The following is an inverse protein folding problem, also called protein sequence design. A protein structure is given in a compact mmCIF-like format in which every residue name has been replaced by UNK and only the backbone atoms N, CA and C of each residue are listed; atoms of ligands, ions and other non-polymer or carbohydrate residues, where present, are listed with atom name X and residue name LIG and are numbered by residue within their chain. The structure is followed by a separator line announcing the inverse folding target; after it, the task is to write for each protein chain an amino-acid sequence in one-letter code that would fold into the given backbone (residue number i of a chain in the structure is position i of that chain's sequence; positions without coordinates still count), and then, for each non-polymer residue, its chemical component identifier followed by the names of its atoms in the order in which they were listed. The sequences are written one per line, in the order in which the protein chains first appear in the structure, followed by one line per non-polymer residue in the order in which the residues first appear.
data_IF_638899316349
#
_entry.id   IF_638899316349
#
_cell.length_a   1.000
_cell.length_b   1.000
_cell.length_c   1.000
_cell.angle_alpha   90.00
_cell.angle_beta   90.00
_cell.angle_gamma   90.00
#
_symmetry.space_group_name_H-M   'P 1'
#
loop_
_entity.id
_entity.type
_entity.pdbx_description
1 polymer ?
#
# COMPACT_ATOMS: atom_id res chain seq x y z
N UNK A 1 3.38 -17.48 -9.07
CA UNK A 1 2.17 -16.85 -9.23
C UNK A 1 1.82 -15.98 -10.49
N UNK A 2 0.73 -16.34 -11.44
CA UNK A 2 0.57 -15.43 -12.49
C UNK A 2 0.36 -13.60 -12.00
N UNK A 3 0.67 -12.85 -12.87
CA UNK A 3 0.66 -11.38 -12.47
C UNK A 3 -0.78 -11.06 -12.37
N UNK A 4 -1.34 -11.57 -13.30
CA UNK A 4 -3.16 -11.19 -13.16
C UNK A 4 -3.69 -11.58 -12.08
N UNK A 5 -3.38 -12.82 -11.43
CA UNK A 5 -3.74 -13.58 -10.30
C UNK A 5 -3.28 -12.53 -8.82
N UNK A 6 -1.79 -11.83 -9.18
CA UNK A 6 -1.43 -11.17 -7.58
C UNK A 6 -3.01 -10.01 -8.01
N UNK A 7 -3.05 -9.41 -8.79
CA UNK A 7 -3.27 -8.17 -8.90
C UNK A 7 -5.14 -8.46 -8.60
N UNK A 8 -5.51 -9.71 -8.94
CA UNK A 8 -7.09 -9.76 -8.28
C UNK A 8 -6.88 -10.12 -6.61
N UNK A 9 -5.58 -10.61 -6.46
CA UNK A 9 -5.63 -10.77 -4.56
C UNK A 9 -5.66 -9.55 -4.20
N UNK A 10 -4.67 -8.24 -4.65
CA UNK A 10 -4.58 -6.83 -4.31
C UNK A 10 -5.65 -6.30 -4.23
N UNK A 11 -6.46 -6.51 -5.11
CA UNK A 11 -8.11 -5.92 -5.41
C UNK A 11 -8.74 -6.21 -3.86
N UNK A 12 -8.30 -7.84 -4.09
CA UNK A 12 -9.21 -8.15 -2.87
C UNK A 12 -8.95 -7.89 -1.98
N UNK A 13 -7.63 -7.59 -1.39
CA UNK A 13 -6.84 -6.83 -0.27
C UNK A 13 -7.47 -5.50 0.23
N UNK A 14 -7.67 -4.69 -0.63
CA UNK A 14 -7.98 -3.45 -0.85
C UNK A 14 -9.65 -3.03 -0.81
N UNK A 15 -10.31 -4.21 -0.89
CA UNK A 15 -12.12 -4.13 -0.86
C UNK A 15 -12.41 -4.46 1.25
N UNK A 16 -11.08 -5.21 1.53
CA UNK A 16 -11.35 -5.26 2.67
C UNK A 16 -10.32 -4.25 3.70
N UNK A 17 -10.14 -3.26 3.27
CA UNK A 17 -9.85 -2.27 3.84
C UNK A 17 -10.66 -1.50 4.78
N UNK A 18 -10.66 -1.10 6.47
CA UNK A 18 -11.51 -0.58 6.90
C UNK A 18 -12.18 0.52 6.52
N UNK A 19 -13.42 0.94 6.60
CA UNK A 19 -14.52 2.34 5.92
C UNK A 19 -13.55 3.63 6.51
N UNK A 20 -13.08 3.54 7.97
CA UNK A 20 -12.26 4.62 8.17
C UNK A 20 -11.21 4.93 7.50
N UNK A 21 -10.34 3.98 6.77
CA UNK A 21 -8.82 4.01 5.73
C UNK A 21 -9.55 4.40 4.25
N UNK A 22 -10.41 4.06 4.07
CA UNK A 22 -11.06 3.62 2.35
C UNK A 22 -10.61 4.97 1.61
N UNK A 23 -11.32 6.07 2.28
CA UNK A 23 -11.19 7.21 1.80
C UNK A 23 -9.98 7.43 1.31
N UNK A 24 -8.63 7.51 2.30
CA UNK A 24 -7.54 7.21 1.69
C UNK A 24 -6.95 6.34 0.49
N UNK A 25 -7.63 5.28 0.61
CA UNK A 25 -6.97 4.36 -0.24
C UNK A 25 -7.41 5.04 -1.79
N UNK A 26 -8.66 5.55 -1.74
CA UNK A 26 -9.23 6.01 -3.11
C UNK A 26 -8.54 7.28 -3.69
N UNK A 27 -8.32 7.87 -2.58
CA UNK A 27 -7.13 9.09 -3.46
C UNK A 27 -5.72 8.77 -3.74
N UNK A 28 -5.41 7.35 -3.79
CA UNK A 28 -4.19 7.01 -3.64
C UNK A 28 -4.05 6.12 -5.16
N UNK A 29 -2.70 6.42 -5.57
CA UNK A 29 -2.73 5.15 -6.81
C UNK A 29 -1.84 3.72 -6.00
N UNK A 30 -2.50 2.67 -6.21
CA UNK A 30 -1.62 1.47 -5.58
C UNK A 30 -1.01 0.95 -7.19
N UNK A 31 0.37 0.73 -6.78
CA UNK A 31 1.23 0.09 -7.69
C UNK A 31 1.92 -1.10 -7.62
N UNK A 32 1.92 -2.07 -8.68
CA UNK A 32 2.68 -3.22 -8.13
C UNK A 32 3.87 -3.24 -8.32
N UNK A 33 4.87 -3.49 -8.06
CA UNK A 33 6.53 -3.40 -8.68
C UNK A 33 6.99 -4.94 -8.38
N UNK A 34 7.57 -5.54 -9.25
CA UNK A 34 8.44 -6.61 -8.81
C UNK A 34 9.40 -6.81 -7.40
N UNK A 35 9.91 -5.54 -7.37
CA UNK A 35 11.13 -5.53 -6.46
C UNK A 35 11.05 -4.47 -5.97
N UNK A 36 11.53 -4.05 -4.39
CA UNK A 36 12.02 -2.50 -3.91
C UNK A 36 12.66 -1.95 -4.35
N UNK A 37 12.97 0.05 -5.13
CA UNK A 37 13.90 -0.10 -5.53
C UNK A 37 14.93 0.13 -4.64
N UNK A 38 16.30 0.51 -5.46
CA UNK A 38 17.86 0.25 -4.90
C UNK A 38 17.67 1.36 -3.69
N UNK A 39 18.48 0.93 -3.04
CA UNK A 39 18.72 1.63 -1.40
C UNK A 39 17.62 1.27 -0.18
N UNK A 40 16.16 0.50 -0.81
CA UNK A 40 15.71 0.04 0.10
C UNK A 40 15.95 -1.06 0.56
N UNK A 41 14.99 -1.84 1.22
CA UNK A 41 15.56 -3.27 2.30
C UNK A 41 14.90 -4.14 0.81
N UNK A 42 15.71 -5.01 0.74
CA UNK A 42 15.27 -6.57 -0.46
C UNK A 42 13.88 -7.50 0.50
N UNK A 43 13.20 -6.75 1.68
CA UNK A 43 12.52 -7.86 1.82
C UNK A 43 11.53 -6.39 2.25
N UNK A 44 11.55 -5.52 1.85
CA UNK A 44 10.25 -4.45 1.47
C UNK A 44 8.87 -4.87 0.95
N UNK A 45 7.94 -4.95 1.83
CA UNK A 45 6.60 -5.39 1.34
C UNK A 45 5.87 -4.31 0.89
N UNK A 46 6.42 -3.01 1.18
CA UNK A 46 5.69 -1.89 0.32
C UNK A 46 6.08 -0.12 0.51
N UNK A 47 5.64 0.57 0.05
CA UNK A 47 6.22 1.71 0.49
C UNK A 47 4.99 2.87 -0.17
N UNK A 48 4.49 3.67 0.22
CA UNK A 48 3.98 5.12 0.16
C UNK A 48 5.10 6.08 0.01
N UNK A 49 4.37 6.76 -1.20
CA UNK A 49 5.35 7.58 -1.94
C UNK A 49 4.69 8.52 -2.30
N UNK A 50 4.25 9.54 -1.40
CA UNK A 50 3.76 11.02 -1.43
C UNK A 50 4.44 11.75 -2.14
N UNK A 51 3.40 12.51 -3.04
CA UNK A 51 3.79 14.05 -4.30
C UNK A 51 3.90 15.53 -3.22
N UNK A 52 5.06 15.45 -3.15
CA UNK A 52 5.25 16.55 -2.26
C UNK A 52 4.82 18.17 -2.78
N UNK A 53 4.34 18.79 -2.01
CA UNK A 53 3.45 20.25 -2.17
C UNK A 53 4.47 20.98 -3.21
N UNK A 54 5.86 20.91 -3.39
CA UNK A 54 6.38 21.79 -4.02
C UNK A 54 6.64 20.99 -5.68
N UNK A 55 5.98 19.89 -5.87
CA UNK A 55 5.80 19.09 -6.72
C UNK A 55 4.41 19.31 -7.77
N UNK A 56 3.90 19.43 -6.26
CA UNK A 56 2.23 19.61 -6.82
C UNK A 56 2.05 21.35 -7.59
N UNK A 57 3.08 21.89 -7.46
CA UNK A 57 3.19 23.39 -8.22
C UNK A 57 2.06 24.07 -8.97
N UNK A 58 1.69 25.02 -8.66
CA UNK A 58 0.73 25.91 -9.18
C UNK A 58 1.19 25.97 -10.71
N UNK A 59 2.14 25.65 -10.89
CA UNK A 59 2.36 25.48 -12.40
C UNK A 59 1.31 24.73 -13.29
N UNK A 60 1.07 23.64 -12.66
CA UNK A 60 0.35 22.25 -12.98
C UNK A 60 -0.90 22.65 -12.76
N UNK A 61 -2.25 22.50 -13.41
CA UNK A 61 -3.84 22.53 -12.86
C UNK A 61 -3.86 21.46 -12.09
N UNK A 62 -3.10 19.94 -12.72
CA UNK A 62 -3.51 18.86 -12.29
C UNK A 62 -2.96 18.59 -11.10
N UNK A 63 -3.32 17.61 -9.61
CA UNK A 63 -2.70 17.48 -8.75
C UNK A 63 -2.11 16.19 -9.02
N UNK A 64 -1.24 15.61 -8.96
CA UNK A 64 -0.74 14.07 -9.02
C UNK A 64 -1.22 13.66 -7.65
N UNK A 65 -1.66 12.43 -7.92
CA UNK A 65 -1.93 11.21 -6.34
C UNK A 65 -0.63 10.75 -5.81
N UNK A 66 -0.99 10.90 -4.70
CA UNK A 66 0.12 9.83 -3.63
C UNK A 66 0.38 8.48 -4.85
N UNK A 67 1.24 7.79 -4.20
CA UNK A 67 1.03 6.02 -4.76
C UNK A 67 1.95 5.63 -3.60
N UNK A 68 1.12 4.34 -3.74
CA UNK A 68 1.39 3.05 -2.90
C UNK A 68 2.55 2.24 -3.62
N UNK A 69 3.50 2.25 -3.08
CA UNK A 69 4.17 0.67 -4.11
C UNK A 69 3.90 -0.38 -3.49
N UNK A 70 3.65 -1.99 -3.94
CA UNK A 70 2.93 -3.17 -3.05
C UNK A 70 4.06 -3.97 -4.54
N UNK A 71 5.32 -4.80 -3.33
CA UNK A 71 6.54 -5.60 -4.06
C UNK A 71 6.33 -7.08 -4.08
N UNK A 72 6.03 -7.06 -5.21
CA UNK A 72 5.67 -8.45 -5.33
C UNK A 72 6.36 -9.71 -4.84
N UNK A 73 8.11 -9.45 -5.27
CA UNK A 73 8.54 -10.15 -4.81
C UNK A 73 8.67 -10.72 -3.37
N UNK A 74 8.50 -10.09 -2.55
CA UNK A 74 9.25 -9.87 -1.08
C UNK A 74 7.48 -10.47 -0.39
N UNK A 75 6.39 -9.92 -0.95
CA UNK A 75 5.51 -10.75 -0.64
C UNK A 75 5.18 -11.90 -0.77
N UNK A 76 5.28 -12.81 -1.97
CA UNK A 76 5.09 -13.64 -2.23
C UNK A 76 6.34 -15.07 -1.27
N UNK A 77 7.62 -14.34 -1.15
CA UNK A 77 8.15 -14.84 -0.27
C UNK A 77 8.16 -15.47 1.21
N UNK A 78 7.08 -13.78 1.41
CA UNK A 78 6.45 -14.17 3.05
C UNK A 78 5.94 -14.86 2.99
N UNK A 79 4.91 -14.88 2.32
CA UNK A 79 3.27 -15.46 2.15
C UNK A 79 3.54 -16.80 1.60
N UNK A 80 2.78 -18.29 2.34
CA UNK A 80 3.24 -19.25 1.85
C UNK A 80 1.53 -19.65 0.82
N UNK A 81 0.33 -18.64 0.81
CA UNK A 81 -1.05 -19.41 0.92
C UNK A 81 -1.41 -18.01 0.16
N UNK A 82 -2.79 -18.12 -0.38
CA UNK A 82 -3.11 -16.90 -1.09
C UNK A 82 -3.68 -15.66 0.19
N UNK A 83 -4.58 -16.68 1.07
CA UNK A 83 -5.13 -16.27 1.80
C UNK A 83 -4.28 -15.25 2.83
N UNK A 84 -3.25 -15.65 3.35
CA UNK A 84 -1.94 -15.12 3.73
C UNK A 84 -1.31 -14.06 2.79
N UNK A 85 -1.52 -13.43 1.23
CA UNK A 85 -1.00 -12.63 0.64
C UNK A 85 -2.23 -11.51 0.89
N UNK A 86 -3.17 -12.03 0.37
CA UNK A 86 -4.62 -10.77 0.58
C UNK A 86 -4.45 -10.05 2.29
N UNK A 87 -4.16 -11.13 3.03
CA UNK A 87 -3.60 -10.66 4.38
C UNK A 87 -3.21 -9.75 4.76
N UNK A 88 -1.66 -9.80 4.20
CA UNK A 88 -0.47 -8.86 3.96
C UNK A 88 -0.12 -7.65 3.13
N UNK A 89 -1.13 -7.90 2.19
CA UNK A 89 -0.93 -6.77 1.18
C UNK A 89 -2.25 -6.03 2.10
N UNK A 90 -3.00 -6.41 2.62
CA UNK A 90 -3.66 -4.98 3.04
C UNK A 90 -3.57 -4.49 4.27
N UNK A 91 -2.84 -5.33 5.02
CA UNK A 91 -1.70 -4.85 6.33
C UNK A 91 -0.78 -3.84 5.81
N UNK A 92 -0.22 -4.07 4.66
CA UNK A 92 1.40 -3.44 4.72
C UNK A 92 0.56 -2.01 3.87
N UNK A 93 -1.27 -1.82 2.98
CA UNK A 93 -1.53 -0.77 2.63
C UNK A 93 -2.10 0.26 4.07
N UNK A 94 -2.74 -0.92 4.89
CA UNK A 94 -3.13 0.11 5.92
C UNK A 94 -2.11 0.92 6.75
N UNK A 95 -1.21 -0.05 7.14
CA UNK A 95 0.07 0.57 7.70
C UNK A 95 0.93 1.63 7.29
N UNK A 96 1.01 1.81 5.64
CA UNK A 96 1.47 2.68 4.86
C UNK A 96 1.01 4.07 4.92
N UNK A 97 -0.56 3.42 4.82
CA UNK A 97 -1.62 5.06 5.13
C UNK A 97 -1.80 5.40 6.41
N UNK A 98 -1.33 5.05 7.30
CA UNK A 98 -1.31 5.22 8.73
C UNK A 98 -0.16 5.78 9.26
N UNK A 99 0.86 5.39 9.10
CA UNK A 99 2.16 6.41 8.85
C UNK A 99 1.78 7.63 8.20
N UNK A 100 1.68 7.49 6.91
CA UNK A 100 1.78 9.17 6.61
C UNK A 100 0.70 9.74 6.81
N UNK A 101 -0.32 9.87 7.36
CA UNK A 101 -1.43 10.49 7.89
C UNK A 101 -1.61 10.58 9.31
N UNK A 102 -0.11 9.92 9.60
CA UNK A 102 -0.38 10.09 11.37
C UNK A 102 -1.29 9.53 11.83
N UNK A 103 -1.58 8.35 11.91
CA UNK A 103 -2.83 7.57 12.37
C UNK A 103 -1.83 6.55 13.56
N UNK A 104 -2.19 6.74 14.23
CA UNK A 104 -1.13 5.98 15.57
C UNK A 104 -1.98 4.71 15.84
N UNK A 105 -0.54 4.05 16.74
CA UNK A 105 -0.23 2.98 16.91
C UNK A 105 -1.97 2.19 17.93
N UNK A 106 -2.61 2.68 18.93
CA UNK A 106 -3.96 2.83 19.55
C UNK A 106 -4.88 2.34 18.60
N UNK A 107 -4.86 3.47 17.74
CA UNK A 107 -5.80 3.48 16.56
C UNK A 107 -5.73 2.01 15.82
N UNK A 108 -5.00 1.82 15.19
CA UNK A 108 -4.39 0.57 14.74
C UNK A 108 -4.87 -0.32 15.58
N UNK A 109 -4.77 -0.59 16.85
CA UNK A 109 -5.24 -1.51 17.23
C UNK A 109 -6.34 -1.98 17.73
N UNK A 110 -7.45 -0.56 17.40
CA UNK A 110 -8.51 -0.66 17.72
C UNK A 110 -9.03 -1.37 16.40
N UNK A 111 -8.78 -0.85 15.11
CA UNK A 111 -9.07 -1.49 13.81
C UNK A 111 -8.19 -3.05 13.69
N UNK A 112 -7.71 -3.23 14.41
CA UNK A 112 -7.52 -4.59 14.30
C UNK A 112 -6.04 -5.05 13.87
N UNK A 113 -5.11 -3.83 13.18
CA UNK A 113 -3.82 -3.86 12.65
C UNK A 113 -2.64 -3.93 13.29
N UNK A 114 -2.71 -4.04 14.68
CA UNK A 114 -1.31 -3.14 15.16
C UNK A 114 -0.58 -4.38 15.34
#
# INVERSE_FOLDING_TARGET
MEPERFDELVDQALDGVPDELAQHVRNVVVLVEDEPPEGEPDDLLGLYDGVALTERDSTLTMTLPDRIFIFRGPLLDFCDTEAQLVEEVRITVVHEIAHHFGIDDARLHELGYA
#
